data_IF_900115954810
#
_entry.id   IF_900115954810
#
_cell.length_a   1.000
_cell.length_b   1.000
_cell.length_c   1.000
_cell.angle_alpha   90.00
_cell.angle_beta   90.00
_cell.angle_gamma   90.00
#
_symmetry.space_group_name_H-M   'P 1'
#
loop_
_entity.id
_entity.type
_entity.pdbx_description
1 polymer ?
#
# COMPACT_ATOMS: atom_id res chain seq x y z
N UNK A 1 -15.42 -3.04 9.83
CA UNK A 1 -14.94 -2.68 8.07
C UNK A 1 -16.07 -2.36 7.79
N UNK A 2 -17.08 -2.70 7.41
CA UNK A 2 -18.19 -2.07 6.67
C UNK A 2 -18.34 -0.52 7.41
N UNK A 3 -19.05 -0.76 8.83
CA UNK A 3 -19.03 0.32 10.25
C UNK A 3 -18.14 1.45 9.82
N UNK A 4 -16.78 1.30 9.45
CA UNK A 4 -15.50 2.23 9.88
C UNK A 4 -16.16 2.81 8.10
N UNK A 5 -16.51 2.34 7.05
CA UNK A 5 -16.89 2.64 5.59
C UNK A 5 -18.17 3.89 5.71
N UNK A 6 -18.93 3.17 6.69
CA UNK A 6 -20.22 4.15 6.81
C UNK A 6 -19.72 5.07 7.16
N UNK A 7 -18.98 4.80 8.52
CA UNK A 7 -18.66 6.58 9.62
C UNK A 7 -18.31 7.21 8.85
N UNK A 8 -16.82 6.63 7.79
CA UNK A 8 -16.11 7.72 7.13
C UNK A 8 -16.96 8.32 5.88
N UNK A 9 -18.29 7.98 5.35
CA UNK A 9 -19.41 8.73 4.83
C UNK A 9 -19.90 9.29 5.08
N UNK A 10 -20.05 9.57 6.37
CA UNK A 10 -20.99 10.22 7.29
C UNK A 10 -20.47 11.13 7.60
N UNK A 11 -18.87 11.46 7.66
CA UNK A 11 -18.06 12.26 8.30
C UNK A 11 -18.40 13.59 7.64
N UNK A 12 -18.69 14.82 8.03
CA UNK A 12 -18.84 16.17 7.39
C UNK A 12 -17.51 16.52 6.60
N UNK A 13 -17.89 17.04 5.71
CA UNK A 13 -16.49 17.39 4.17
C UNK A 13 -15.12 18.40 5.32
N UNK A 14 -15.64 19.10 6.03
CA UNK A 14 -14.37 20.28 6.52
C UNK A 14 -13.02 19.02 7.19
N UNK A 15 -13.32 18.61 7.90
CA UNK A 15 -12.66 17.46 9.04
C UNK A 15 -11.32 16.64 7.96
N UNK A 16 -11.72 16.04 7.17
CA UNK A 16 -10.74 15.42 6.12
C UNK A 16 -9.90 16.52 5.67
N UNK A 17 -10.34 17.52 4.61
CA UNK A 17 -9.65 18.61 4.21
C UNK A 17 -7.98 18.97 4.79
N UNK A 18 -7.98 19.24 6.44
CA UNK A 18 -7.04 19.25 7.57
C UNK A 18 -5.95 17.98 7.21
N UNK A 19 -6.44 16.93 7.05
CA UNK A 19 -6.28 15.76 6.89
C UNK A 19 -5.50 15.70 5.60
N UNK A 20 -5.42 16.28 4.54
CA UNK A 20 -5.18 16.06 3.11
C UNK A 20 -4.65 17.42 2.88
N UNK A 21 -4.54 18.29 3.20
CA UNK A 21 -4.27 20.00 3.04
C UNK A 21 -2.43 19.96 3.11
N UNK A 22 -1.48 19.82 2.30
CA UNK A 22 -0.58 20.58 2.59
C UNK A 22 0.45 19.62 2.01
N UNK A 23 1.61 20.08 1.77
CA UNK A 23 2.79 19.21 1.05
C UNK A 23 3.84 17.90 1.15
N UNK A 24 2.46 17.27 2.83
CA UNK A 24 3.35 16.63 3.78
C UNK A 24 1.68 15.80 4.05
N UNK A 25 0.58 15.94 3.66
CA UNK A 25 -0.25 14.70 4.19
C UNK A 25 -0.63 14.09 5.71
N UNK A 26 -0.93 14.00 6.41
CA UNK A 26 -1.54 13.33 7.74
C UNK A 26 -1.03 11.98 7.16
N UNK A 27 -2.17 11.42 6.40
CA UNK A 27 -2.40 10.10 5.55
C UNK A 27 -1.43 9.66 4.79
N UNK A 28 -0.52 10.29 4.08
CA UNK A 28 0.92 10.45 2.92
C UNK A 28 2.12 10.02 4.40
N UNK A 29 1.87 10.68 5.84
CA UNK A 29 3.04 9.71 6.79
C UNK A 29 2.16 8.60 7.19
N UNK A 30 0.88 8.23 7.29
CA UNK A 30 0.39 6.98 7.72
C UNK A 30 0.62 6.17 6.70
N UNK A 31 0.73 6.21 5.78
CA UNK A 31 1.20 5.51 4.55
C UNK A 31 2.78 5.42 4.50
N UNK A 32 3.43 6.05 4.46
CA UNK A 32 5.03 6.17 4.61
C UNK A 32 4.82 4.76 5.83
N UNK A 33 4.60 5.43 7.24
CA UNK A 33 5.04 4.27 8.06
C UNK A 33 4.33 3.04 8.17
N UNK A 34 3.29 2.69 7.41
CA UNK A 34 2.62 1.12 7.33
C UNK A 34 3.77 0.90 6.53
N UNK A 35 3.85 1.38 5.03
CA UNK A 35 4.63 0.43 3.83
C UNK A 35 6.52 -0.14 4.55
N UNK A 36 6.86 1.37 5.17
CA UNK A 36 7.74 1.17 6.03
C UNK A 36 8.14 0.00 7.17
N UNK A 37 7.03 0.03 8.06
CA UNK A 37 6.80 -1.29 8.55
C UNK A 37 6.40 -2.54 7.83
N UNK A 38 5.84 -2.94 7.11
CA UNK A 38 5.24 -3.91 6.27
C UNK A 38 6.59 -4.28 5.59
N UNK A 39 7.83 -3.46 5.17
CA UNK A 39 9.21 -3.28 4.43
C UNK A 39 9.71 -4.13 5.73
N UNK A 40 9.99 -3.71 6.70
CA UNK A 40 10.78 -4.20 7.63
C UNK A 40 10.25 -5.75 8.18
N UNK A 41 8.60 -5.75 8.64
CA UNK A 41 8.80 -6.85 8.61
C UNK A 41 8.55 -8.14 7.59
N UNK A 42 8.42 -7.71 6.46
CA UNK A 42 8.64 -8.53 5.61
C UNK A 42 10.31 -9.15 5.09
N UNK A 43 10.79 -8.43 5.39
CA UNK A 43 12.51 -8.12 5.70
C UNK A 43 12.81 -9.47 6.79
N UNK A 44 12.26 -9.35 7.75
CA UNK A 44 12.70 -9.83 9.19
C UNK A 44 12.45 -11.50 8.88
N UNK A 45 11.08 -11.56 8.20
CA UNK A 45 10.24 -12.91 8.04
C UNK A 45 10.88 -13.45 6.88
N UNK A 46 11.96 -12.93 6.39
CA UNK A 46 12.10 -13.67 5.00
C UNK A 46 13.49 -14.07 5.47
N UNK A 47 14.47 -13.14 6.86
CA UNK A 47 15.99 -13.64 7.07
C UNK A 47 15.68 -14.64 8.26
N UNK A 48 14.47 -14.37 8.77
CA UNK A 48 14.41 -15.61 10.15
C UNK A 48 13.23 -16.21 10.43
N UNK A 49 12.72 -16.24 9.10
CA UNK A 49 11.20 -17.19 9.11
C UNK A 49 11.62 -18.33 9.75
N UNK A 50 11.36 -19.00 10.40
CA UNK A 50 11.41 -20.85 10.59
C UNK A 50 9.80 -21.36 9.94
N UNK A 51 9.83 -22.76 9.44
CA UNK A 51 9.02 -22.99 8.95
C UNK A 51 8.34 -22.74 7.80
N UNK A 52 9.11 -22.06 7.22
CA UNK A 52 8.87 -21.25 5.61
C UNK A 52 8.98 -22.53 4.56
N UNK A 53 9.54 -23.84 5.06
CA UNK A 53 10.03 -24.81 4.09
C UNK A 53 10.50 -24.73 2.87
N UNK A 54 10.43 -23.92 1.60
CA UNK A 54 11.29 -23.13 0.45
C UNK A 54 11.93 -22.36 0.14
N UNK A 55 13.16 -22.11 -0.53
CA UNK A 55 13.68 -21.00 -0.81
C UNK A 55 12.83 -20.05 -1.57
N UNK A 56 11.88 -20.44 -2.31
CA UNK A 56 10.60 -19.81 -3.19
C UNK A 56 9.81 -19.17 -2.24
N UNK A 57 9.75 -19.33 -1.02
CA UNK A 57 8.48 -18.55 -0.26
C UNK A 57 9.94 -17.71 0.74
N UNK A 58 11.09 -17.83 1.09
CA UNK A 58 11.90 -16.37 1.26
C UNK A 58 11.98 -15.68 0.12
N UNK A 59 12.33 -16.04 -1.03
CA UNK A 59 12.29 -14.68 -1.97
C UNK A 59 11.10 -13.71 -2.97
N UNK A 60 9.91 -14.79 -2.24
CA UNK A 60 8.37 -13.56 -2.36
C UNK A 60 8.55 -12.87 -1.58
N UNK A 61 9.14 -13.28 0.28
CA UNK A 61 8.74 -12.38 1.51
C UNK A 61 9.92 -11.08 1.15
N UNK A 62 11.31 -11.46 0.38
CA UNK A 62 12.10 -10.00 0.07
C UNK A 62 11.05 -9.75 -1.15
N UNK A 63 10.95 -10.46 -2.28
CA UNK A 63 10.04 -9.37 -2.93
C UNK A 63 9.03 -8.34 -2.35
N UNK A 64 8.41 -8.81 -1.62
CA UNK A 64 7.15 -8.29 -0.71
C UNK A 64 8.00 -7.36 -0.02
N UNK A 65 8.78 -7.19 1.00
CA UNK A 65 9.55 -6.19 1.06
C UNK A 65 10.36 -5.11 0.50
N UNK A 66 10.80 -5.63 -0.50
CA UNK A 66 11.66 -4.09 -1.72
C UNK A 66 10.02 -3.65 -2.49
N UNK A 67 8.80 -4.47 -2.62
CA UNK A 67 7.74 -3.65 -3.25
C UNK A 67 7.68 -2.51 -2.33
N UNK A 68 7.14 -2.84 -0.86
CA UNK A 68 6.39 -1.97 0.30
C UNK A 68 7.43 -0.91 0.36
N UNK A 69 9.34 -1.47 0.38
CA UNK A 69 9.85 -0.33 0.97
C UNK A 69 10.17 0.94 -0.43
N UNK A 70 10.05 0.25 -1.33
CA UNK A 70 9.40 1.07 -2.81
C UNK A 70 8.18 2.30 -2.56
N UNK A 71 7.44 1.66 -2.23
CA UNK A 71 5.87 2.51 -2.55
C UNK A 71 6.53 3.34 -1.25
N UNK A 72 6.47 2.87 0.01
CA UNK A 72 7.27 3.73 1.09
C UNK A 72 7.95 5.01 0.05
N UNK A 73 9.35 4.69 -0.18
CA UNK A 73 10.00 5.75 -0.61
C UNK A 73 9.31 7.23 -1.58
N UNK A 74 7.99 6.30 -2.15
CA UNK A 74 7.75 7.29 -3.08
C UNK A 74 6.71 7.81 -2.72
N UNK A 75 6.14 7.66 -1.61
CA UNK A 75 4.99 8.58 -0.58
C UNK A 75 5.46 10.02 -0.18
N UNK A 76 7.14 9.92 0.30
CA UNK A 76 7.74 11.35 0.80
C UNK A 76 8.61 11.24 0.03
N UNK A 77 8.93 11.22 -1.08
CA UNK A 77 10.06 11.84 -1.80
C UNK A 77 11.49 11.96 -1.69
N UNK A 78 11.78 10.58 -0.65
CA UNK A 78 12.87 10.91 0.20
C UNK A 78 14.09 10.74 -0.35
N UNK A 79 14.38 10.37 -1.83
CA UNK A 79 15.25 10.39 -2.52
C UNK A 79 15.93 11.55 -2.96
N UNK A 80 14.99 13.09 -3.13
CA UNK A 80 15.04 13.90 -2.70
C UNK A 80 15.78 14.91 -1.80
N UNK A 81 14.57 14.29 -0.96
CA UNK A 81 15.08 14.85 0.71
C UNK A 81 16.44 14.57 1.26
N UNK A 82 16.76 12.91 1.03
CA UNK A 82 18.04 12.54 1.29
C UNK A 82 19.56 12.85 1.18
N UNK A 83 19.29 13.18 -0.33
CA UNK A 83 20.39 13.68 -1.37
C UNK A 83 20.10 15.07 -2.02
N UNK A 84 19.50 15.73 -1.84
CA UNK A 84 18.94 17.21 -1.84
C UNK A 84 19.37 17.05 -3.54
N UNK A 85 19.08 15.71 -4.21
CA UNK A 85 19.63 16.14 -5.66
C UNK A 85 18.26 15.67 -6.47
N UNK A 86 17.23 16.64 -6.73
CA UNK A 86 16.07 16.44 -7.42
C UNK A 86 16.37 16.22 -8.98
N UNK A 87 15.49 15.61 -9.52
CA UNK A 87 15.31 15.54 -11.02
C UNK A 87 15.05 16.70 -11.78
N UNK A 88 15.27 17.91 -11.64
CA UNK A 88 14.34 19.17 -12.00
C UNK A 88 13.55 18.66 -13.59
N UNK A 89 13.58 17.50 -14.39
CA UNK A 89 12.51 17.46 -15.22
C UNK A 89 11.88 16.84 -14.74
N UNK A 90 11.79 16.36 -13.31
CA UNK A 90 10.46 15.06 -12.57
C UNK A 90 9.78 16.68 -11.89
N UNK A 91 10.13 17.29 -11.17
CA UNK A 91 9.33 18.14 -10.47
C UNK A 91 9.05 19.44 -11.68
N UNK A 92 9.40 19.72 -12.58
CA UNK A 92 8.98 20.64 -13.63
C UNK A 92 7.28 19.87 -14.51
N UNK A 93 6.72 18.35 -14.00
CA UNK A 93 6.00 17.81 -14.59
C UNK A 93 4.88 17.49 -13.38
N UNK A 94 5.64 17.34 -11.38
CA UNK A 94 5.17 16.65 -10.54
C UNK A 94 4.26 18.03 -10.32
N UNK A 95 2.99 17.16 -9.75
CA UNK A 95 2.39 18.43 -8.91
C UNK A 95 2.57 19.22 -7.92
N UNK A 96 3.40 18.48 -7.21
CA UNK A 96 4.01 19.04 -5.83
C UNK A 96 5.37 19.49 -6.11
N UNK A 97 6.10 19.41 -7.46
CA UNK A 97 7.12 20.06 -7.27
C UNK A 97 8.56 19.47 -6.63
N UNK A 98 8.00 17.87 -6.49
CA UNK A 98 9.09 16.86 -6.00
C UNK A 98 9.45 16.14 -6.89
N UNK A 99 10.75 15.26 -6.60
CA UNK A 99 11.32 13.57 -7.46
C UNK A 99 10.74 12.46 -7.11
N UNK A 100 9.19 12.55 -6.89
CA UNK A 100 8.43 11.41 -7.41
C UNK A 100 7.60 10.90 -8.26
N UNK A 101 7.29 9.65 -8.75
CA UNK A 101 6.32 9.40 -9.75
C UNK A 101 5.00 9.37 -9.51
N UNK A 102 5.18 9.67 -8.43
CA UNK A 102 3.40 9.61 -7.77
C UNK A 102 2.60 10.25 -7.79
N UNK A 103 3.35 11.75 -7.96
CA UNK A 103 2.93 13.18 -8.11
C UNK A 103 2.74 13.13 -9.51
N UNK A 104 2.96 12.39 -10.82
CA UNK A 104 3.20 12.94 -11.75
C UNK A 104 1.54 13.06 -12.71
N UNK A 105 1.02 13.71 -13.54
CA UNK A 105 -0.44 13.92 -13.98
C UNK A 105 -0.17 12.74 -15.01
N UNK A 106 0.64 12.85 -15.72
CA UNK A 106 0.93 11.65 -17.23
C UNK A 106 0.89 10.35 -16.02
N UNK A 107 1.26 9.60 -15.10
CA UNK A 107 1.52 8.39 -14.76
C UNK A 107 0.11 8.09 -13.96
N UNK A 108 -0.62 9.19 -13.79
CA UNK A 108 -1.91 9.00 -12.71
C UNK A 108 -2.66 7.61 -12.99
N UNK A 109 -3.27 7.64 -14.45
CA UNK A 109 -3.77 6.43 -15.16
C UNK A 109 -2.90 5.30 -15.10
N UNK A 110 -1.45 4.97 -15.12
CA UNK A 110 -0.68 3.84 -14.64
C UNK A 110 -0.96 3.36 -13.20
N UNK A 111 -1.08 4.52 -12.68
CA UNK A 111 -0.84 4.41 -10.88
C UNK A 111 -2.24 3.79 -10.52
N UNK A 112 -3.61 4.33 -11.48
CA UNK A 112 -4.52 3.61 -10.95
C UNK A 112 -4.80 2.15 -11.68
N UNK A 113 -4.47 1.52 -12.41
CA UNK A 113 -4.03 0.32 -13.07
C UNK A 113 -3.45 -0.51 -11.75
N UNK A 114 -2.41 -0.27 -11.53
CA UNK A 114 -1.60 -0.28 -10.64
C UNK A 114 -1.92 -0.71 -8.91
N UNK A 115 -2.95 0.03 -8.89
CA UNK A 115 -3.81 -0.31 -7.33
C UNK A 115 -4.98 -1.39 -7.82
N UNK A 116 -5.70 -0.87 -9.21
CA UNK A 116 -6.41 -2.12 -9.38
C UNK A 116 -5.79 -3.54 -9.41
N UNK A 117 -4.77 -3.88 -9.87
CA UNK A 117 -3.78 -5.33 -9.86
C UNK A 117 -3.88 -5.60 -8.67
N UNK A 118 -2.82 -4.80 -8.04
CA UNK A 118 -2.35 -4.64 -6.25
C UNK A 118 -3.72 -5.29 -5.75
N UNK A 119 -4.36 -4.62 -5.40
CA UNK A 119 -5.72 -5.43 -5.00
C UNK A 119 -6.44 -6.27 -4.95
N UNK A 120 -6.46 -6.54 -6.58
CA UNK A 120 -6.99 -7.72 -6.72
C UNK A 120 -6.13 -9.26 -6.88
N UNK A 121 -4.69 -9.16 -6.97
CA UNK A 121 -3.99 -9.66 -6.28
C UNK A 121 -3.65 -10.38 -5.25
N UNK A 122 -3.87 -8.95 -4.44
CA UNK A 122 -3.59 -9.31 -2.86
C UNK A 122 -5.03 -9.78 -2.16
N UNK A 123 -6.15 -9.39 -2.45
CA UNK A 123 -7.06 -9.51 -2.17
C UNK A 123 -8.08 -11.29 -2.50
N UNK A 124 -7.85 -11.65 -3.90
CA UNK A 124 -8.02 -12.47 -4.47
C UNK A 124 -7.25 -13.39 -4.96
N UNK A 125 -6.63 -13.33 -5.98
CA UNK A 125 -6.04 -14.02 -6.96
C UNK A 125 -4.64 -14.77 -6.20
N UNK A 126 -3.90 -13.75 -4.99
CA UNK A 126 -2.79 -14.51 -4.43
C UNK A 126 -3.37 -15.33 -3.73
N UNK A 127 -4.27 -15.58 -3.04
CA UNK A 127 -4.27 -16.45 -1.91
C UNK A 127 -4.84 -17.58 -2.62
N UNK A 128 -5.56 -17.58 -3.73
CA UNK A 128 -6.80 -18.43 -4.48
C UNK A 128 -5.60 -19.47 -5.49
N UNK A 129 -4.86 -18.54 -5.99
CA UNK A 129 -4.17 -19.26 -7.08
C UNK A 129 -2.62 -19.69 -6.45
N UNK A 130 -1.79 -19.23 -6.08
CA UNK A 130 -0.83 -19.53 -4.68
C UNK A 130 -1.08 -19.40 -3.19
N UNK A 131 -1.61 -20.47 -2.96
CA UNK A 131 -2.08 -20.50 -1.36
C UNK A 131 -1.04 -21.16 -0.34
N UNK A 132 -0.07 -21.26 -0.70
CA UNK A 132 0.95 -22.04 -0.60
C UNK A 132 2.36 -20.95 -0.31
N UNK A 133 2.56 -19.77 -1.15
CA UNK A 133 2.96 -18.33 -0.90
C UNK A 133 2.39 -17.75 0.16
N UNK A 134 3.51 -17.57 1.26
CA UNK A 134 2.41 -16.70 2.39
C UNK A 134 2.75 -15.59 2.44
N UNK A 135 3.77 -15.15 1.67
CA UNK A 135 3.66 -13.57 0.66
C UNK A 135 2.71 -12.81 0.75
N UNK A 136 1.60 -13.93 -0.16
CA UNK A 136 0.60 -13.02 -0.44
C UNK A 136 -0.25 -13.20 0.45
N UNK A 137 -1.01 -11.95 0.83
CA UNK A 137 -2.34 -11.83 1.87
C UNK A 137 -3.15 -12.96 2.19
N UNK A 138 -3.70 -13.24 3.38
CA UNK A 138 -4.60 -14.44 3.73
C UNK A 138 -6.38 -13.91 3.46
N UNK A 139 -6.93 -14.42 3.14
CA UNK A 139 -8.30 -14.51 2.68
C UNK A 139 -9.19 -13.80 3.88
N UNK A 140 -8.87 -13.67 4.74
CA UNK A 140 -9.39 -12.22 5.53
C UNK A 140 -8.69 -11.29 5.47
N UNK A 141 -7.63 -10.84 5.17
CA UNK A 141 -7.43 -9.77 4.55
C UNK A 141 -7.90 -8.71 3.37
N UNK A 142 -8.43 -9.83 2.41
CA UNK A 142 -9.27 -9.42 1.42
C UNK A 142 -9.71 -7.88 1.58
N UNK A 143 -10.44 -7.48 2.91
CA UNK A 143 -11.67 -6.77 2.65
C UNK A 143 -10.62 -5.20 3.11
N UNK A 144 -9.09 -5.30 2.90
CA UNK A 144 -8.50 -4.12 2.62
C UNK A 144 -7.76 -3.77 1.33
N UNK A 145 -8.34 -4.86 0.48
CA UNK A 145 -7.32 -4.86 -1.14
C UNK A 145 -8.66 -4.87 -1.94
N UNK A 146 -9.36 -5.78 -1.76
CA UNK A 146 -10.48 -5.59 -2.98
C UNK A 146 -11.33 -4.14 -3.57
N UNK A 147 -11.65 -3.72 -1.77
CA UNK A 147 -12.20 -2.22 -1.96
C UNK A 147 -11.83 -1.20 -3.03
N UNK A 148 -10.20 -1.66 -2.52
CA UNK A 148 -8.91 -0.15 -3.15
C UNK A 148 -9.43 -0.86 -4.85
N UNK A 149 -9.43 -2.16 -5.29
CA UNK A 149 -9.38 -2.50 -6.56
C UNK A 149 -10.83 -1.65 -7.47
N UNK A 150 -12.07 -1.99 -6.23
CA UNK A 150 -13.02 -1.38 -6.77
C UNK A 150 -13.50 -0.12 -6.80
N UNK A 151 -12.73 1.17 -6.24
CA UNK A 151 -12.99 2.18 -5.69
C UNK A 151 -12.38 2.41 -6.94
N UNK A 152 -11.10 2.17 -7.28
CA UNK A 152 -10.17 2.50 -8.89
C UNK A 152 -10.95 2.22 -9.90
N UNK A 153 -11.71 1.04 -9.82
CA UNK A 153 -12.17 0.77 -11.03
C UNK A 153 -13.54 1.50 -11.03
N UNK A 154 -14.01 1.66 -10.22
CA UNK A 154 -15.54 2.74 -10.10
C UNK A 154 -15.27 4.16 -10.68
N UNK A 155 -13.95 5.01 -10.11
CA UNK A 155 -12.88 6.43 -10.39
C UNK A 155 -13.26 6.35 -11.96
N UNK A 156 -11.86 5.14 -11.82
CA UNK A 156 -11.53 5.27 -14.03
C UNK A 156 -12.88 5.20 -14.60
N UNK A 157 -14.09 4.30 -14.74
CA UNK A 157 -15.14 4.30 -14.82
C UNK A 157 -16.58 5.07 -15.23
N UNK A 158 -16.24 6.30 -13.91
CA UNK A 158 -17.49 7.15 -13.85
C UNK A 158 -16.52 8.22 -14.76
N UNK A 159 -15.14 8.42 -14.54
CA UNK A 159 -14.52 9.40 -15.80
C UNK A 159 -14.50 9.31 -17.07
N UNK A 160 -14.80 7.94 -17.24
CA UNK A 160 -14.97 7.49 -18.95
C UNK A 160 -16.44 7.67 -19.43
N UNK A 161 -17.47 7.45 -17.90
CA UNK A 161 -18.49 7.17 -18.41
C UNK A 161 -19.33 8.36 -18.55
N UNK A 162 -19.09 9.73 -17.44
CA UNK A 162 -19.88 10.75 -17.12
C UNK A 162 -19.52 12.10 -17.37
N UNK A 163 -17.94 11.79 -17.64
CA UNK A 163 -17.49 13.17 -17.68
C UNK A 163 -16.75 13.69 -16.25
N UNK A 164 -17.48 13.40 -15.53
CA UNK A 164 -17.26 13.78 -13.89
C UNK A 164 -16.79 12.80 -12.94
N UNK A 165 -15.72 12.97 -12.04
CA UNK A 165 -15.31 12.48 -11.30
C UNK A 165 -15.92 12.21 -10.04
N UNK A 166 -16.57 11.18 -9.98
CA UNK A 166 -16.77 10.58 -7.99
C UNK A 166 -15.82 11.83 -7.24
N UNK A 167 -15.95 11.59 -5.92
CA UNK A 167 -15.02 11.97 -5.01
C UNK A 167 -13.96 11.78 -5.23
N UNK A 168 -13.15 12.43 -4.69
CA UNK A 168 -11.62 12.13 -4.85
C UNK A 168 -11.06 11.70 -3.40
N UNK A 169 -11.41 10.53 -2.95
CA UNK A 169 -11.17 9.35 -1.90
C UNK A 169 -9.95 8.90 -1.70
N UNK A 170 -8.83 8.88 -2.83
CA UNK A 170 -7.89 8.29 -3.29
C UNK A 170 -7.15 7.53 -1.88
N UNK A 171 -6.17 8.91 -1.59
CA UNK A 171 -5.37 8.42 -0.47
C UNK A 171 -6.45 7.24 0.48
N UNK A 172 -7.59 7.69 0.82
CA UNK A 172 -8.03 6.87 2.40
C UNK A 172 -7.62 5.27 1.91
N UNK A 173 -8.25 5.32 0.41
CA UNK A 173 -7.79 3.40 -0.42
C UNK A 173 -6.90 3.10 -0.64
N UNK A 174 -5.86 4.21 -0.63
CA UNK A 174 -4.06 4.09 -0.68
C UNK A 174 -3.96 3.28 0.84
N UNK A 175 -4.12 4.01 1.94
CA UNK A 175 -4.23 4.05 3.46
C UNK A 175 -4.19 2.80 3.90
N UNK A 176 -5.33 2.23 3.30
CA UNK A 176 -6.63 0.88 3.36
C UNK A 176 -5.65 0.14 2.97
N UNK A 177 -4.85 -0.06 1.99
CA UNK A 177 -4.00 -0.58 0.88
C UNK A 177 -2.49 -1.06 2.02
N UNK A 178 -1.90 -0.27 2.58
CA UNK A 178 -0.86 0.60 3.52
C UNK A 178 -1.49 -0.39 4.79
N UNK A 179 -2.01 -0.22 5.31
CA UNK A 179 -2.74 -0.80 6.35
C UNK A 179 -2.84 -1.95 6.10
N UNK A 180 -3.73 -2.97 5.60
CA UNK A 180 -3.84 -4.64 4.97
C UNK A 180 -2.16 -5.02 4.91
N UNK A 181 -1.36 -4.25 4.47
CA UNK A 181 0.16 -5.08 4.42
C UNK A 181 0.90 -4.83 5.68
N UNK A 182 1.03 -3.79 6.18
CA UNK A 182 1.54 -3.78 7.34
C UNK A 182 1.12 -4.87 8.58
N UNK A 183 -0.49 -4.92 8.39
CA UNK A 183 -0.86 -6.22 9.32
C UNK A 183 -0.45 -7.54 8.96
N UNK A 184 -1.00 -7.67 7.51
CA UNK A 184 -0.27 -8.83 6.90
C UNK A 184 1.06 -9.27 7.44
N UNK A 185 1.97 -8.75 7.28
CA UNK A 185 3.43 -8.43 7.52
C UNK A 185 3.41 -8.81 8.95
N UNK A 186 3.05 -8.23 9.97
CA UNK A 186 2.98 -8.21 11.47
C UNK A 186 2.24 -9.67 12.04
N UNK A 187 1.29 -9.69 10.97
CA UNK A 187 0.73 -11.17 11.61
C UNK A 187 1.75 -12.49 11.11
N UNK A 188 2.43 -12.48 9.98
CA UNK A 188 3.68 -13.04 9.26
C UNK A 188 4.58 -13.39 10.43
N UNK A 189 5.26 -12.34 11.05
CA UNK A 189 6.24 -12.36 11.41
C UNK A 189 5.71 -13.01 13.32
N UNK A 190 4.51 -12.96 13.59
CA UNK A 190 4.37 -13.50 15.16
C UNK A 190 4.54 -15.00 14.55
N UNK A 191 3.60 -15.35 13.78
CA UNK A 191 3.32 -16.81 13.23
C UNK A 191 5.26 -17.55 12.76
N UNK A 192 5.66 -16.86 11.83
CA UNK A 192 7.05 -17.05 12.16
C UNK A 192 8.14 -17.06 12.15
N UNK A 193 8.53 -16.31 12.68
CA UNK A 193 9.43 -15.67 13.76
C UNK A 193 9.15 -15.62 15.58
N UNK A 194 8.05 -15.28 15.78
CA UNK A 194 8.07 -15.30 17.32
C UNK A 194 7.10 -16.88 17.75
N UNK A 195 6.88 -17.67 17.24
CA UNK A 195 6.19 -18.81 17.79
C UNK A 195 6.85 -19.95 18.22
N UNK A 196 8.06 -19.85 17.48
CA UNK A 196 9.25 -20.57 17.59
C UNK A 196 10.24 -20.51 19.30
N UNK A 197 10.01 -19.28 18.95
CA UNK A 197 11.21 -19.22 20.41
C UNK A 197 10.36 -19.23 21.46
N UNK A 198 9.29 -19.25 21.74
CA UNK A 198 8.12 -19.84 22.93
C UNK A 198 8.63 -21.22 23.59
N UNK A 199 9.20 -21.80 22.32
CA UNK A 199 9.43 -23.62 22.60
C UNK A 199 10.90 -23.34 23.48
N UNK A 200 11.98 -22.97 22.81
CA UNK A 200 13.24 -22.72 23.43
C UNK A 200 13.63 -22.19 24.50
N UNK A 201 12.85 -21.55 25.37
CA UNK A 201 13.09 -20.89 26.96
C UNK A 201 12.35 -21.76 27.68
#
# INVERSE_FOLDING_TARGET
MIVIYAVAYFIPFGFFNWLRQGDDGLIQWIQFFCYSFAALFSAVVACRGTNMGTGRQRRSWWLLAAFNLFVAAEEISWGERLTGVGLGFIREVNTQGETTLHNMEALQGGLHVSFIITGLIFGYLGWRFWPKLTAFPRRWFSLYFLPVSAFYAYFDLSWIANLDRIRNDQEIFECLLAIGLALHAWWSFKVYVLSDRSVED
#
